data_IF_182504495308
#
_entry.id   IF_182504495308
#
_cell.length_a   1.000
_cell.length_b   1.000
_cell.length_c   1.000
_cell.angle_alpha   90.00
_cell.angle_beta   90.00
_cell.angle_gamma   90.00
#
_symmetry.space_group_name_H-M   'P 1'
#
loop_
_entity.id
_entity.type
_entity.pdbx_description
1 polymer ?
#
# COMPACT_ATOMS: atom_id res chain seq x y z
N UNK A 1 0.31 17.58 12.48
CA UNK A 1 0.45 17.40 11.35
C UNK A 1 -0.25 16.31 10.73
N UNK A 2 -1.08 16.42 9.70
CA UNK A 2 -2.17 15.70 9.06
C UNK A 2 -2.28 14.95 7.83
N UNK A 3 -2.40 13.89 7.10
CA UNK A 3 -2.69 13.59 5.76
C UNK A 3 -3.57 12.61 5.69
N UNK A 4 -4.06 12.61 4.17
CA UNK A 4 -5.12 11.26 3.61
C UNK A 4 -4.73 11.36 2.22
N UNK A 5 -4.63 9.49 2.25
CA UNK A 5 -4.35 9.21 0.95
C UNK A 5 -5.72 8.44 1.16
N UNK A 6 -6.74 8.34 -0.50
CA UNK A 6 -7.29 7.37 -0.94
C UNK A 6 -6.66 6.49 -1.95
N UNK A 7 -7.26 5.18 -2.05
CA UNK A 7 -7.16 3.91 -2.09
C UNK A 7 -8.16 3.39 -2.85
N UNK A 8 -7.84 3.27 -4.17
CA UNK A 8 -8.96 2.44 -4.99
C UNK A 8 -9.16 0.85 -4.60
N UNK A 9 -10.24 0.59 -4.82
CA UNK A 9 -10.87 -0.50 -4.20
C UNK A 9 -9.77 -1.87 -5.00
N UNK A 10 -9.23 -2.20 -4.09
CA UNK A 10 -8.17 -2.82 -4.42
C UNK A 10 -8.16 -4.75 -3.24
N UNK A 11 -9.13 -4.69 -3.37
CA UNK A 11 -9.58 -6.18 -2.66
C UNK A 11 -8.92 -7.19 -2.56
N UNK A 12 -8.01 -7.90 -1.67
CA UNK A 12 -7.59 -8.86 -1.86
C UNK A 12 -8.56 -10.20 -1.29
N UNK A 13 -9.08 -11.32 -2.25
CA UNK A 13 -9.68 -12.41 -1.76
C UNK A 13 -10.57 -12.47 -0.70
N UNK A 14 -11.56 -11.74 -0.52
CA UNK A 14 -12.93 -11.56 0.61
C UNK A 14 -12.42 -10.51 1.57
N UNK A 15 -11.11 -9.94 1.40
CA UNK A 15 -10.76 -8.88 2.60
C UNK A 15 -11.27 -7.70 2.04
N UNK A 16 -11.81 -6.88 3.11
CA UNK A 16 -12.50 -5.28 2.65
C UNK A 16 -10.87 -4.98 1.93
N UNK A 17 -11.11 -4.15 1.09
CA UNK A 17 -10.13 -3.04 0.08
C UNK A 17 -10.10 -1.77 0.88
N UNK A 18 -8.88 -1.14 1.30
CA UNK A 18 -8.61 -0.10 2.45
C UNK A 18 -9.01 1.30 1.13
N UNK A 19 -10.18 2.24 1.55
CA UNK A 19 -10.38 2.86 0.61
C UNK A 19 -9.51 4.55 1.28
N UNK A 20 -9.15 4.49 1.95
CA UNK A 20 -8.86 5.78 2.71
C UNK A 20 -7.80 5.14 4.05
N UNK A 21 -6.84 6.29 3.53
CA UNK A 21 -5.66 6.22 4.96
C UNK A 21 -5.93 7.59 5.35
N UNK A 22 -6.03 8.10 7.00
CA UNK A 22 -5.77 9.72 7.38
C UNK A 22 -4.66 9.33 8.49
N UNK A 23 -4.21 10.12 8.84
CA UNK A 23 -2.89 10.26 9.92
C UNK A 23 -2.83 11.37 10.09
N UNK A 24 -2.64 11.48 11.55
CA UNK A 24 -2.05 13.20 12.45
C UNK A 24 -0.93 12.32 13.46
N UNK A 25 -0.01 13.21 13.37
CA UNK A 25 1.14 13.14 14.11
C UNK A 25 1.27 14.38 15.20
N UNK A 26 0.85 13.75 16.68
CA UNK A 26 1.05 14.86 17.24
C UNK A 26 2.02 14.80 18.16
N UNK A 27 2.86 15.52 19.10
CA UNK A 27 3.73 15.72 20.12
C UNK A 27 3.49 16.28 21.11
N UNK A 28 3.48 15.50 22.08
CA UNK A 28 3.38 15.96 23.51
C UNK A 28 4.74 16.12 24.34
N UNK A 29 4.87 17.39 24.62
CA UNK A 29 6.25 17.80 25.82
C UNK A 29 5.99 17.67 26.96
N UNK A 30 7.09 16.54 27.25
CA UNK A 30 6.68 16.62 28.94
C UNK A 30 8.12 17.16 29.26
N UNK A 31 7.78 18.23 30.32
CA UNK A 31 9.30 18.79 31.19
C UNK A 31 9.52 18.11 32.23
N UNK A 32 10.60 17.52 32.71
CA UNK A 32 10.60 17.36 33.83
C UNK A 32 12.14 18.06 34.73
N UNK A 33 12.25 18.64 35.27
CA UNK A 33 13.34 20.16 35.66
C UNK A 33 13.73 20.53 34.63
N UNK A 34 14.72 20.63 34.27
CA UNK A 34 16.00 20.93 32.95
C UNK A 34 15.44 20.55 31.61
N UNK A 35 14.90 19.26 30.97
CA UNK A 35 14.65 18.29 30.35
C UNK A 35 13.43 18.55 29.48
N UNK A 36 13.44 19.00 28.19
CA UNK A 36 12.19 18.64 27.59
C UNK A 36 12.36 17.36 26.81
N UNK A 37 11.36 16.62 26.63
CA UNK A 37 11.01 15.09 26.05
C UNK A 37 9.84 15.52 25.01
N UNK A 38 10.43 15.50 24.27
CA UNK A 38 9.38 15.51 23.04
C UNK A 38 8.89 13.53 22.72
N UNK A 39 7.55 13.35 22.77
CA UNK A 39 7.12 12.59 22.47
C UNK A 39 6.32 12.69 21.42
N UNK A 40 6.62 12.02 19.93
CA UNK A 40 5.52 12.13 18.88
C UNK A 40 4.59 10.82 19.04
N UNK A 41 3.33 11.05 18.67
CA UNK A 41 2.56 10.14 18.90
C UNK A 41 1.87 10.04 17.21
N UNK A 42 1.78 9.07 16.74
CA UNK A 42 0.64 8.95 15.58
C UNK A 42 -0.49 7.98 15.70
N UNK A 43 -1.62 8.98 14.69
CA UNK A 43 -3.05 8.26 14.76
C UNK A 43 -3.18 7.98 13.09
N UNK A 44 -3.21 6.67 13.02
CA UNK A 44 -3.49 5.99 11.83
C UNK A 44 -4.93 5.62 12.03
N UNK A 45 -5.53 6.10 10.62
CA UNK A 45 -7.20 6.28 10.36
C UNK A 45 -7.31 5.11 9.39
N UNK A 46 -8.29 3.84 9.16
CA UNK A 46 -8.11 3.68 7.77
C UNK A 46 -9.61 3.37 7.92
N UNK A 47 -10.67 3.30 6.77
CA UNK A 47 -11.69 3.53 6.33
C UNK A 47 -11.66 2.50 5.36
N UNK A 48 -12.30 1.60 5.29
CA UNK A 48 -12.77 0.11 4.43
C UNK A 48 -13.87 0.40 3.89
N UNK A 49 -13.74 -0.58 2.61
CA UNK A 49 -14.60 -0.61 1.77
C UNK A 49 -16.04 -1.54 2.05
N UNK A 50 -15.95 -1.81 3.24
CA UNK A 50 -17.41 -2.77 4.25
C UNK A 50 -17.73 -1.63 4.70
N UNK A 51 -17.32 -0.25 4.63
CA UNK A 51 -18.13 0.85 5.67
C UNK A 51 -17.48 0.62 7.88
N UNK A 52 -16.76 -0.07 7.55
CA UNK A 52 -15.51 0.37 8.83
C UNK A 52 -14.57 0.73 9.03
N UNK A 53 -14.61 1.52 9.98
CA UNK A 53 -13.34 2.40 10.22
C UNK A 53 -12.50 1.87 11.27
N UNK A 54 -11.14 1.33 11.71
CA UNK A 54 -10.34 1.26 12.70
C UNK A 54 -9.22 2.55 12.53
N UNK A 55 -8.85 2.79 13.98
CA UNK A 55 -8.18 3.59 14.31
C UNK A 55 -6.94 2.84 14.82
N UNK A 56 -5.67 3.10 14.81
CA UNK A 56 -4.31 2.78 15.39
C UNK A 56 -3.70 3.89 16.14
N UNK A 57 -3.44 3.60 17.28
CA UNK A 57 -2.50 4.49 17.82
C UNK A 57 -0.94 3.87 17.94
N UNK A 58 0.39 4.64 17.47
CA UNK A 58 1.44 4.37 17.58
C UNK A 58 2.89 5.42 17.88
N UNK A 59 3.30 4.77 18.85
CA UNK A 59 4.37 5.41 19.39
C UNK A 59 5.37 5.60 17.99
N UNK A 60 6.40 6.34 18.00
CA UNK A 60 7.32 6.74 17.23
C UNK A 60 8.23 5.65 17.00
N UNK A 61 8.58 4.62 17.94
CA UNK A 61 9.20 2.90 17.99
C UNK A 61 8.18 1.87 17.11
N UNK A 62 6.83 1.84 17.41
CA UNK A 62 6.04 1.83 16.74
C UNK A 62 5.85 1.41 15.29
N UNK A 63 5.83 3.22 15.10
CA UNK A 63 5.49 3.03 13.52
C UNK A 63 6.96 2.97 12.70
N UNK A 64 8.24 3.28 13.08
CA UNK A 64 8.93 2.34 12.69
C UNK A 64 9.31 1.14 12.40
N UNK A 65 8.83 0.32 13.43
CA UNK A 65 8.29 -1.27 13.22
C UNK A 65 7.93 -1.61 12.30
N UNK A 66 6.63 -1.09 12.29
CA UNK A 66 5.55 -1.60 11.24
C UNK A 66 6.33 -0.47 10.06
N UNK A 67 6.39 0.59 9.73
CA UNK A 67 7.32 1.12 8.32
C UNK A 67 8.02 -0.33 7.68
N UNK A 68 9.59 -0.66 9.09
CA UNK A 68 10.40 -1.68 8.18
C UNK A 68 9.72 -3.26 8.38
N UNK A 69 8.78 -3.64 8.52
CA UNK A 69 7.46 -4.83 8.17
C UNK A 69 7.19 -4.60 7.27
N UNK A 70 6.53 -3.47 6.51
CA UNK A 70 5.81 -2.90 5.56
C UNK A 70 6.97 -3.14 4.39
N UNK A 71 8.27 -2.68 4.34
CA UNK A 71 9.49 -2.11 3.71
C UNK A 71 9.90 -3.63 3.19
N UNK A 72 10.30 -4.76 3.83
CA UNK A 72 10.37 -6.10 4.29
C UNK A 72 9.18 -7.04 3.14
N UNK A 73 7.91 -7.02 3.62
CA UNK A 73 6.84 -7.67 2.92
C UNK A 73 6.80 -7.49 1.33
N UNK A 74 7.52 -5.56 1.38
CA UNK A 74 7.39 -5.34 0.09
C UNK A 74 7.78 -5.77 -0.84
N UNK A 75 9.75 -5.72 -0.47
CA UNK A 75 10.45 -6.45 -0.99
C UNK A 75 10.94 -8.30 -1.25
N UNK A 76 9.51 -9.22 -0.33
CA UNK A 76 9.38 -10.48 -0.17
C UNK A 76 8.43 -10.50 -1.55
N UNK A 77 7.15 -9.66 -1.68
CA UNK A 77 6.52 -9.51 -2.54
C UNK A 77 7.30 -9.91 -3.88
N UNK A 78 8.19 -8.59 -4.49
CA UNK A 78 8.66 -8.51 -5.11
C UNK A 78 9.64 -9.53 -5.23
N UNK A 79 10.34 -10.53 -4.64
CA UNK A 79 11.41 -11.30 -5.23
C UNK A 79 10.56 -12.25 -5.42
N UNK A 80 8.87 -12.59 -5.19
CA UNK A 80 8.16 -13.84 -5.61
C UNK A 80 7.94 -13.54 -6.86
N UNK A 81 7.31 -12.19 -7.22
CA UNK A 81 7.45 -12.24 -8.73
C UNK A 81 8.06 -12.21 -9.39
N UNK A 82 9.55 -11.82 -9.17
CA UNK A 82 10.35 -11.72 -9.94
C UNK A 82 11.21 -13.74 -10.39
N UNK A 83 10.62 -14.28 -9.12
CA UNK A 83 10.69 -15.71 -9.10
C UNK A 83 9.76 -16.55 -9.93
N UNK A 84 8.80 -16.09 -10.16
CA UNK A 84 7.34 -16.65 -11.26
C UNK A 84 7.19 -15.49 -12.23
N UNK A 85 7.79 -15.50 -13.39
CA UNK A 85 8.04 -15.00 -14.55
C UNK A 85 7.39 -15.70 -15.56
N UNK A 86 6.72 -17.09 -15.18
CA UNK A 86 5.95 -17.58 -16.02
C UNK A 86 4.87 -17.86 -15.80
N UNK A 87 4.46 -17.59 -14.87
CA UNK A 87 3.17 -17.61 -14.19
C UNK A 87 2.63 -15.80 -15.09
N UNK A 88 3.37 -14.69 -14.76
CA UNK A 88 3.04 -13.60 -15.18
C UNK A 88 2.90 -13.38 -16.63
N UNK A 89 4.06 -14.46 -17.45
CA UNK A 89 4.22 -14.33 -19.03
C UNK A 89 2.89 -15.18 -19.60
N UNK A 90 1.96 -16.16 -19.24
CA UNK A 90 0.73 -16.53 -18.74
C UNK A 90 -0.41 -16.04 -18.82
N UNK A 91 -0.59 -15.21 -17.88
CA UNK A 91 -1.30 -14.55 -17.58
C UNK A 91 -1.64 -13.11 -19.00
N UNK A 92 -0.73 -12.61 -19.23
CA UNK A 92 -0.38 -11.39 -20.16
C UNK A 92 -0.49 -12.43 -21.32
N UNK A 93 -0.23 -13.74 -21.60
CA UNK A 93 -0.66 -14.66 -23.26
C UNK A 93 -2.39 -14.63 -23.01
N UNK A 94 -2.42 -15.04 -21.99
CA UNK A 94 -4.05 -14.95 -22.07
C UNK A 94 -4.63 -13.72 -21.88
N UNK A 95 -4.25 -12.54 -21.79
CA UNK A 95 -4.92 -11.25 -21.81
C UNK A 95 -4.62 -10.64 -23.70
N UNK A 96 -3.78 -11.51 -24.29
CA UNK A 96 -3.07 -10.95 -25.11
C UNK A 96 -4.13 -11.91 -26.35
N UNK A 97 -4.42 -12.75 -26.01
CA UNK A 97 -5.28 -14.18 -26.89
C UNK A 97 -6.62 -13.76 -26.86
N UNK A 98 -7.24 -12.91 -25.82
CA UNK A 98 -8.70 -12.32 -25.84
C UNK A 98 -8.94 -11.18 -26.34
N UNK A 99 -7.55 -10.27 -26.45
CA UNK A 99 -7.80 -9.02 -27.38
C UNK A 99 -8.00 -8.73 -28.67
N UNK A 100 -8.45 -8.05 -29.38
CA UNK A 100 -8.57 -7.83 -30.91
C UNK A 100 -7.50 -7.96 -31.66
N UNK A 101 -7.58 -8.57 -32.84
CA UNK A 101 -5.80 -8.65 -33.01
C UNK A 101 -5.68 -7.27 -34.19
N UNK A 102 -6.56 -6.13 -33.36
CA UNK A 102 -6.03 -5.09 -34.18
C UNK A 102 -4.88 -4.40 -34.42
N UNK A 103 -4.02 -4.82 -33.52
CA UNK A 103 -3.03 -4.25 -33.40
C UNK A 103 -1.44 -5.11 -34.29
N UNK A 104 -2.29 -5.82 -35.10
CA UNK A 104 -1.38 -6.64 -35.88
C UNK A 104 -1.99 -5.94 -37.41
N UNK A 105 -2.23 -5.96 -37.90
CA UNK A 105 -2.98 -5.46 -38.92
C UNK A 105 -2.14 -4.31 -40.03
N UNK A 106 -1.65 -2.74 -39.15
CA UNK A 106 -1.23 -2.09 -39.65
C UNK A 106 0.17 -2.67 -39.59
N UNK A 107 0.59 -3.53 -38.36
CA UNK A 107 2.23 -3.62 -38.78
C UNK A 107 2.15 -4.45 -39.90
N UNK A 108 1.51 -5.25 -40.48
CA UNK A 108 1.79 -6.16 -41.44
C UNK A 108 2.39 -5.60 -42.85
N UNK A 109 1.91 -4.02 -43.06
CA UNK A 109 2.16 -3.51 -43.65
C UNK A 109 3.62 -2.97 -44.25
N UNK A 110 3.54 -3.25 -44.10
CA UNK A 110 4.23 -3.10 -44.28
C UNK A 110 5.43 -2.65 -44.52
N UNK A 111 4.95 -3.34 -44.87
CA UNK A 111 5.20 -3.22 -45.27
C UNK A 111 6.01 -3.68 -45.72
#
# INVERSE_FOLDING_TARGET
MQGRAALGDQGLGGLPSLEELRWRLDVSISTSGLHRVLRPHLTLQCELGDGTTHAFYASKQRFEELRYTCARLLNDMQAVGARLPALAHTEDARRRSTAPPVGKAPAANLD
#
